data_IF_897899504402
#
_entry.id   IF_897899504402
#
_cell.length_a   1.000
_cell.length_b   1.000
_cell.length_c   1.000
_cell.angle_alpha   90.00
_cell.angle_beta   90.00
_cell.angle_gamma   90.00
#
_symmetry.space_group_name_H-M   'P 1'
#
loop_
_entity.id
_entity.type
_entity.pdbx_description
1 polymer ?
#
# COMPACT_ATOMS: atom_id res chain seq x y z
N UNK A 1 -45.41 33.77 33.79
CA UNK A 1 -45.33 32.68 33.52
C UNK A 1 -44.85 32.76 31.34
N UNK A 2 -43.82 32.40 31.46
CA UNK A 2 -42.87 32.18 29.42
C UNK A 2 -43.09 31.10 29.25
N UNK A 3 -43.96 30.76 28.74
CA UNK A 3 -43.72 28.86 28.06
C UNK A 3 -42.20 28.79 27.50
N UNK A 4 -41.33 28.39 27.38
CA UNK A 4 -39.95 28.23 26.90
C UNK A 4 -40.19 27.11 25.70
N UNK A 5 -40.88 27.28 24.75
CA UNK A 5 -40.84 26.49 23.29
C UNK A 5 -39.72 25.32 23.44
N UNK A 6 -40.09 23.90 23.74
CA UNK A 6 -39.20 22.96 23.33
C UNK A 6 -38.93 22.78 21.81
N UNK A 7 -37.88 23.08 21.64
CA UNK A 7 -37.55 23.00 19.97
C UNK A 7 -36.96 21.81 20.00
N UNK A 8 -37.43 20.48 19.49
CA UNK A 8 -37.48 19.41 19.25
C UNK A 8 -35.70 19.72 18.15
N UNK A 9 -34.93 19.08 18.55
CA UNK A 9 -33.88 19.43 17.79
C UNK A 9 -33.86 17.67 17.16
N UNK A 10 -34.25 17.91 15.78
CA UNK A 10 -34.02 16.88 14.82
C UNK A 10 -32.68 16.62 14.37
N UNK A 11 -31.87 15.78 15.02
CA UNK A 11 -30.69 15.88 14.59
C UNK A 11 -30.66 14.63 12.90
N UNK A 12 -30.17 15.02 12.42
CA UNK A 12 -30.19 14.09 10.64
C UNK A 12 -29.66 12.76 10.85
N UNK A 13 -29.86 12.03 11.27
CA UNK A 13 -28.41 10.63 10.96
C UNK A 13 -27.45 10.72 9.90
N UNK A 14 -26.61 11.17 9.88
CA UNK A 14 -25.09 11.26 9.13
C UNK A 14 -24.86 10.27 9.00
N UNK A 15 -25.28 8.60 8.59
CA UNK A 15 -25.12 7.48 8.55
C UNK A 15 -24.72 7.10 7.33
N UNK A 16 -24.57 7.49 5.54
CA UNK A 16 -24.70 7.59 4.80
C UNK A 16 -23.33 7.41 4.22
N UNK A 17 -22.17 7.16 4.92
CA UNK A 17 -20.84 7.32 4.01
C UNK A 17 -19.74 6.29 4.20
N UNK A 18 -20.42 5.21 5.20
CA UNK A 18 -18.92 4.25 5.87
C UNK A 18 -19.90 2.92 5.16
N UNK A 19 -20.63 2.47 4.02
CA UNK A 19 -21.05 1.81 3.38
C UNK A 19 -20.40 1.42 2.04
N UNK A 20 -20.50 2.85 1.27
CA UNK A 20 -19.50 2.60 -0.33
C UNK A 20 -18.58 2.42 -0.01
N UNK A 21 -17.65 3.34 0.38
CA UNK A 21 -15.83 2.74 0.38
C UNK A 21 -15.63 1.37 0.76
N UNK A 22 -16.35 0.81 1.40
CA UNK A 22 -15.63 -0.49 1.97
C UNK A 22 -16.40 -1.40 1.03
N UNK A 23 -17.21 -1.05 0.18
CA UNK A 23 -17.97 -1.69 -1.02
C UNK A 23 -17.11 -1.62 -2.18
N UNK A 24 -16.32 -0.33 -2.27
CA UNK A 24 -15.63 0.04 -3.11
C UNK A 24 -14.13 -0.64 -2.84
N UNK A 25 -13.70 -0.54 -1.89
CA UNK A 25 -12.16 -1.07 -1.89
C UNK A 25 -12.70 -2.61 -1.32
N UNK A 26 -13.76 -3.41 -1.21
CA UNK A 26 -13.39 -4.55 -1.45
C UNK A 26 -13.52 -5.09 -2.94
N UNK A 27 -14.35 -4.19 -3.67
CA UNK A 27 -14.35 -4.71 -5.74
C UNK A 27 -13.00 -4.42 -5.82
N UNK A 28 -12.48 -3.57 -5.56
CA UNK A 28 -11.09 -3.35 -6.00
C UNK A 28 -10.40 -4.31 -5.50
N UNK A 29 -10.06 -4.66 -4.03
CA UNK A 29 -9.07 -6.06 -3.91
C UNK A 29 -9.75 -7.56 -4.70
N UNK A 30 -10.53 -7.85 -5.08
CA UNK A 30 -10.95 -8.42 -5.93
C UNK A 30 -10.62 -8.41 -7.01
N UNK A 31 -10.66 -7.40 -7.75
CA UNK A 31 -10.37 -6.93 -9.26
C UNK A 31 -8.93 -7.02 -9.49
N UNK A 32 -7.78 -6.75 -8.32
CA UNK A 32 -6.34 -6.28 -8.28
C UNK A 32 -5.61 -7.48 -7.74
N UNK A 33 -6.57 -8.70 -7.16
CA UNK A 33 -6.08 -9.89 -6.52
C UNK A 33 -5.23 -11.15 -7.72
N UNK A 34 -5.80 -11.04 -8.66
CA UNK A 34 -5.45 -11.78 -9.45
C UNK A 34 -3.89 -11.41 -10.13
N UNK A 35 -3.87 -10.17 -10.98
CA UNK A 35 -2.68 -9.40 -10.90
C UNK A 35 -1.63 -9.18 -10.06
N UNK A 36 -2.07 -8.67 -9.31
CA UNK A 36 -1.04 -8.69 -7.58
C UNK A 36 -0.73 -10.58 -7.54
N UNK A 37 -1.16 -11.33 -7.67
CA UNK A 37 -0.18 -12.44 -7.42
C UNK A 37 0.25 -13.09 -8.26
N UNK A 38 -0.35 -12.78 -10.01
CA UNK A 38 0.59 -13.12 -10.83
C UNK A 38 1.84 -12.01 -10.92
N UNK A 39 2.01 -10.64 -10.66
CA UNK A 39 3.02 -9.89 -10.90
C UNK A 39 4.51 -9.85 -9.43
N UNK A 40 3.32 -10.93 -8.30
CA UNK A 40 4.72 -10.69 -7.18
C UNK A 40 4.94 -12.52 -7.12
N UNK A 41 4.30 -13.39 -7.74
CA UNK A 41 4.76 -14.87 -8.23
C UNK A 41 5.25 -14.95 -9.43
N UNK A 42 5.90 -13.66 -10.40
CA UNK A 42 6.94 -13.92 -11.30
C UNK A 42 8.57 -14.21 -11.12
N UNK A 43 8.59 -13.70 -9.39
CA UNK A 43 9.73 -14.31 -9.33
C UNK A 43 10.89 -12.72 -9.85
N UNK A 44 10.20 -11.93 -10.43
CA UNK A 44 11.33 -10.73 -11.04
C UNK A 44 11.64 -9.80 -9.56
N UNK A 45 13.11 -9.65 -9.89
CA UNK A 45 13.65 -8.64 -8.65
C UNK A 45 12.81 -7.09 -8.53
N UNK A 46 11.93 -7.02 -9.56
CA UNK A 46 11.50 -5.50 -8.99
C UNK A 46 9.63 -5.75 -9.31
N UNK A 47 9.24 -7.10 -9.18
CA UNK A 47 7.82 -7.45 -8.73
C UNK A 47 6.81 -6.76 -7.65
N UNK A 48 7.46 -6.32 -6.47
CA UNK A 48 7.42 -5.45 -5.85
C UNK A 48 7.26 -4.02 -6.50
N UNK A 49 8.14 -3.36 -7.05
CA UNK A 49 8.09 -2.28 -7.32
C UNK A 49 6.82 -2.03 -8.53
N UNK A 50 6.69 -3.41 -9.63
CA UNK A 50 5.61 -3.35 -10.65
C UNK A 50 4.51 -3.57 -9.77
N UNK A 51 3.85 -4.01 -8.54
CA UNK A 51 2.81 -3.74 -8.14
C UNK A 51 2.63 -2.66 -7.21
N UNK A 52 3.60 -1.65 -7.53
CA UNK A 52 3.22 -0.39 -6.22
C UNK A 52 2.15 0.82 -7.13
N UNK A 53 1.82 0.77 -8.46
CA UNK A 53 0.37 1.43 -9.12
C UNK A 53 -0.65 0.34 -8.24
N UNK A 54 -0.59 -0.74 -8.63
CA UNK A 54 -1.95 -1.61 -7.90
C UNK A 54 -2.30 -1.28 -6.15
N UNK A 55 -0.81 -0.89 -5.22
CA UNK A 55 -0.92 -0.77 -4.10
C UNK A 55 -1.63 0.40 -3.84
N UNK A 56 -1.20 1.61 -4.98
CA UNK A 56 -1.57 3.09 -4.75
C UNK A 56 -3.30 2.93 -5.30
N UNK A 57 -3.75 1.88 -6.10
CA UNK A 57 -4.78 2.22 -6.58
C UNK A 57 -6.30 1.48 -4.97
N UNK A 58 -5.42 0.49 -4.63
CA UNK A 58 -6.06 -0.27 -3.19
C UNK A 58 -5.87 1.25 -2.28
N UNK A 59 -5.16 1.50 -1.76
CA UNK A 59 -4.98 2.51 -0.90
C UNK A 59 -5.79 3.97 -1.06
N UNK A 60 -5.99 4.06 -2.10
CA UNK A 60 -6.84 5.48 -2.54
C UNK A 60 -8.41 4.81 -2.49
N UNK A 61 -8.30 3.47 -2.56
CA UNK A 61 -10.02 3.10 -1.55
C UNK A 61 -10.17 2.69 -0.69
N UNK A 62 -9.21 2.74 0.13
CA UNK A 62 -9.11 2.19 1.06
C UNK A 62 -9.73 2.89 2.41
N UNK A 63 -10.60 2.11 3.05
CA UNK A 63 -11.26 2.71 4.99
C UNK A 63 -10.08 3.50 5.38
N UNK A 64 -10.22 4.40 6.00
CA UNK A 64 -9.43 5.35 7.34
C UNK A 64 -8.71 4.29 8.16
N UNK A 65 -8.75 3.67 8.60
CA UNK A 65 -8.42 2.85 9.39
C UNK A 65 -7.59 1.99 9.22
N UNK A 66 -7.21 1.20 7.88
CA UNK A 66 -6.06 1.12 7.32
C UNK A 66 -4.86 2.29 6.49
N UNK A 67 -4.99 3.23 6.85
CA UNK A 67 -4.46 3.79 5.51
C UNK A 67 -2.74 4.16 6.19
N UNK A 68 -2.86 3.87 7.39
CA UNK A 68 -1.29 4.37 7.99
C UNK A 68 -0.31 2.93 7.42
N UNK A 69 -1.04 1.75 7.14
CA UNK A 69 -0.61 0.56 6.53
C UNK A 69 0.07 0.78 5.25
N UNK A 70 -1.18 0.79 4.46
CA UNK A 70 -1.09 1.18 3.36
C UNK A 70 -0.29 2.27 2.64
N UNK A 71 0.05 3.64 3.58
CA UNK A 71 0.96 4.40 3.46
C UNK A 71 2.53 3.81 3.76
N UNK A 72 2.64 2.79 5.21
CA UNK A 72 3.63 2.20 5.39
C UNK A 72 4.44 1.62 4.31
N UNK A 73 3.83 0.90 3.30
CA UNK A 73 4.29 -0.02 2.37
C UNK A 73 4.19 0.46 0.94
N UNK A 74 3.47 1.87 0.85
CA UNK A 74 3.47 2.49 -0.79
C UNK A 74 5.19 3.57 -0.76
N UNK A 75 5.14 4.29 0.38
CA UNK A 75 6.65 4.78 1.17
C UNK A 75 7.84 4.26 1.08
N UNK A 76 7.81 3.07 1.30
CA UNK A 76 8.83 2.62 1.27
C UNK A 76 9.35 1.91 -0.03
N UNK A 77 8.50 1.81 -1.07
CA UNK A 77 8.55 1.22 -2.20
C UNK A 77 8.46 2.30 -3.04
N UNK A 78 8.25 3.43 -3.06
CA UNK A 78 8.61 4.43 -3.96
C UNK A 78 9.66 5.58 -3.52
N UNK A 79 10.45 4.97 -2.35
CA UNK A 79 11.54 5.20 -1.88
C UNK A 79 12.75 4.53 -2.49
N UNK A 80 12.57 3.06 -2.60
CA UNK A 80 12.95 2.26 -3.08
C UNK A 80 13.31 2.60 -4.44
N UNK A 81 12.04 2.54 -5.23
CA UNK A 81 12.27 3.05 -6.76
C UNK A 81 12.60 4.47 -7.18
N UNK A 82 12.61 5.43 -6.00
CA UNK A 82 13.47 6.55 -6.24
C UNK A 82 15.01 6.25 -6.26
N UNK A 83 15.93 5.88 -5.24
CA UNK A 83 16.82 5.36 -5.00
C UNK A 83 17.45 4.88 -6.09
N UNK A 84 16.97 3.89 -6.43
CA UNK A 84 17.16 3.30 -8.26
C UNK A 84 17.47 3.97 -8.93
N UNK A 85 16.27 4.62 -9.77
CA UNK A 85 15.69 5.41 -10.33
C UNK A 85 17.02 7.09 -10.33
N UNK A 86 17.35 7.39 -9.37
CA UNK A 86 18.69 8.67 -9.23
C UNK A 86 20.14 8.14 -9.31
N UNK A 87 19.91 6.77 -9.12
CA UNK A 87 20.99 6.10 -9.48
C UNK A 87 21.67 5.15 -10.94
N UNK A 88 20.38 5.84 -11.77
CA UNK A 88 20.52 5.28 -13.22
C UNK A 88 20.13 3.76 -13.42
N UNK A 89 20.14 2.80 -12.42
CA UNK A 89 19.73 1.31 -12.17
C UNK A 89 18.95 1.18 -13.02
N UNK A 90 18.23 0.12 -13.32
CA UNK A 90 17.07 -0.85 -14.10
C UNK A 90 16.86 -2.16 -12.41
N UNK A 91 15.87 -1.81 -11.96
CA UNK A 91 15.26 -2.39 -11.18
C UNK A 91 15.40 -3.89 -11.70
N UNK A 92 14.36 -3.77 -12.61
CA UNK A 92 14.74 -5.59 -13.05
C UNK A 92 15.71 -6.31 -13.44
N UNK A 93 16.89 -6.12 -13.07
CA UNK A 93 18.11 -6.44 -13.10
C UNK A 93 18.93 -6.03 -12.33
N UNK A 94 18.57 -5.18 -11.21
CA UNK A 94 19.98 -4.52 -10.34
C UNK A 94 19.50 -6.25 -9.06
N UNK A 95 21.18 -6.51 -9.28
CA UNK A 95 21.86 -7.61 -8.07
C UNK A 95 22.83 -6.50 -7.45
N UNK A 96 22.15 -6.40 -6.05
CA UNK A 96 23.12 -5.89 -4.61
C UNK A 96 24.03 -7.05 -5.00
N UNK A 97 24.55 -8.02 -4.78
CA UNK A 97 25.43 -8.69 -4.53
C UNK A 97 26.83 -8.34 -5.48
N UNK A 98 26.42 -8.02 -6.98
CA UNK A 98 27.02 -7.68 -8.11
C UNK A 98 26.95 -6.50 -9.10
N UNK A 99 26.61 -5.23 -8.00
CA UNK A 99 26.26 -3.81 -8.45
C UNK A 99 27.04 -3.11 -9.59
N UNK A 100 26.44 -2.15 -10.85
CA UNK A 100 26.89 -2.17 -11.77
C UNK A 100 28.51 -1.42 -11.22
N UNK A 101 29.41 -1.30 -11.89
CA UNK A 101 30.59 -0.32 -11.50
C UNK A 101 30.70 1.12 -11.81
N UNK A 102 29.70 1.36 -12.78
CA UNK A 102 29.41 3.14 -12.61
C UNK A 102 28.64 3.43 -10.76
N UNK A 103 28.01 2.60 -10.06
CA UNK A 103 26.95 2.95 -9.03
C UNK A 103 28.55 3.30 -7.50
N UNK A 104 28.31 4.74 -7.45
CA UNK A 104 28.91 5.17 -6.62
C UNK A 104 28.63 4.55 -5.00
N UNK A 105 29.73 4.61 -3.82
CA UNK A 105 29.46 4.49 -2.63
C UNK A 105 28.14 5.07 -1.88
N UNK A 106 27.93 6.36 -2.40
CA UNK A 106 26.83 6.57 -1.99
C UNK A 106 25.25 6.30 -2.54
N UNK A 107 25.63 6.35 -3.88
CA UNK A 107 24.10 5.62 -4.33
C UNK A 107 23.60 4.08 -3.46
N UNK A 108 25.12 3.32 -3.77
CA UNK A 108 24.95 1.89 -3.07
C UNK A 108 24.41 2.08 -1.68
N UNK A 109 25.00 2.78 -1.29
CA UNK A 109 23.88 3.23 0.76
C UNK A 109 22.60 3.44 0.25
N UNK A 110 22.33 4.28 -0.57
CA UNK A 110 20.92 4.99 -0.26
C UNK A 110 19.75 3.46 -1.15
N UNK A 111 20.29 3.11 -1.91
CA UNK A 111 19.36 2.11 -2.28
C UNK A 111 18.95 1.15 -1.29
N UNK A 112 20.52 0.64 -0.52
CA UNK A 112 20.75 -0.30 0.76
C UNK A 112 19.56 0.16 1.85
N UNK A 113 19.64 1.72 2.14
CA UNK A 113 19.00 1.93 2.95
C UNK A 113 17.51 1.65 2.72
N UNK A 114 17.03 1.98 1.54
CA UNK A 114 15.42 2.06 0.92
C UNK A 114 15.31 0.42 0.89
N UNK A 115 16.04 -0.56 0.47
CA UNK A 115 15.89 -1.99 0.94
C UNK A 115 15.26 -2.33 1.77
N UNK A 116 16.39 -2.20 2.61
CA UNK A 116 16.02 -2.43 4.59
C UNK A 116 14.77 -1.91 4.71
N UNK A 117 14.29 -0.43 4.46
CA UNK A 117 12.61 -0.26 4.86
C UNK A 117 11.45 -1.17 4.26
N UNK A 118 11.65 -1.45 2.77
CA UNK A 118 10.90 -2.23 2.62
C UNK A 118 10.96 -3.71 3.25
N UNK A 119 12.11 -4.24 3.69
CA UNK A 119 12.28 -5.55 4.16
C UNK A 119 12.02 -4.94 5.72
N UNK A 120 11.68 -3.94 6.33
CA UNK A 120 11.62 -3.75 7.87
C UNK A 120 10.71 -4.24 8.39
N UNK A 121 10.44 -4.88 9.64
CA UNK A 121 9.58 -5.42 10.36
C UNK A 121 8.16 -4.25 10.24
N UNK A 122 8.36 -3.22 10.35
CA UNK A 122 6.96 -2.20 9.93
C UNK A 122 6.35 -2.60 8.66
N UNK A 123 7.12 -2.53 7.55
CA UNK A 123 6.62 -2.72 6.17
C UNK A 123 6.02 -4.31 6.05
N UNK A 124 6.82 -4.96 6.63
CA UNK A 124 6.40 -6.45 6.76
C UNK A 124 5.04 -6.78 7.57
N UNK A 125 5.10 -6.18 8.55
CA UNK A 125 3.92 -5.99 9.49
C UNK A 125 2.52 -5.37 8.61
N UNK A 126 2.80 -4.42 8.11
CA UNK A 126 1.43 -3.64 7.16
C UNK A 126 1.06 -4.48 6.42
N UNK A 127 1.95 -4.92 5.55
CA UNK A 127 1.66 -6.00 4.41
C UNK A 127 0.54 -6.88 4.83
N UNK A 128 0.92 -7.57 6.50
CA UNK A 128 0.16 -8.25 6.79
C UNK A 128 -1.05 -8.22 7.52
N UNK A 129 -0.88 -7.14 7.72
CA UNK A 129 -2.04 -6.86 8.52
C UNK A 129 -3.53 -6.06 7.50
N UNK A 130 -2.70 -5.31 5.83
CA UNK A 130 -3.52 -5.61 5.01
C UNK A 130 -4.20 -6.57 4.35
N UNK A 131 -3.22 -7.46 4.40
CA UNK A 131 -3.89 -8.89 3.83
C UNK A 131 -4.98 -9.72 5.16
N UNK A 132 -4.48 -9.79 5.97
CA UNK A 132 -5.23 -9.87 6.82
C UNK A 132 -6.93 -8.83 6.90
N UNK A 133 -6.98 -8.02 6.87
CA UNK A 133 -7.99 -6.72 7.14
C UNK A 133 -8.59 -7.11 5.68
N UNK A 134 -8.16 -7.57 4.47
CA UNK A 134 -8.76 -7.69 3.52
C UNK A 134 -9.35 -9.25 3.37
N UNK A 135 -8.72 -10.28 3.86
CA UNK A 135 -9.72 -11.28 4.46
C UNK A 135 -10.88 -11.28 5.29
N UNK A 136 -10.43 -10.89 6.19
CA UNK A 136 -11.72 -10.69 7.25
C UNK A 136 -12.83 -10.16 7.23
N UNK A 137 -12.66 -9.01 6.43
CA UNK A 137 -13.05 -7.68 6.04
C UNK A 137 -14.01 -7.77 4.59
N UNK A 138 -13.22 -8.11 3.80
CA UNK A 138 -14.03 -8.39 2.27
C UNK A 138 -13.78 -9.63 1.64
N UNK A 139 -13.24 -10.94 2.73
CA UNK A 139 -13.54 -12.11 2.19
C UNK A 139 -12.53 -12.78 1.49
N UNK A 140 -11.56 -11.66 0.73
CA UNK A 140 -10.45 -12.06 -0.57
C UNK A 140 -9.23 -11.50 0.03
N UNK A 141 -8.07 -12.46 0.09
CA UNK A 141 -7.04 -12.10 0.35
C UNK A 141 -6.59 -11.01 -0.50
N UNK A 142 -5.12 -10.54 -0.57
CA UNK A 142 -4.46 -9.35 -1.64
C UNK A 142 -4.14 -10.50 -2.64
N UNK A 143 -3.25 -11.58 -2.29
CA UNK A 143 -3.30 -12.58 -3.55
C UNK A 143 -3.35 -13.85 -2.74
N UNK A 144 -3.57 -15.14 -4.32
CA UNK A 144 -4.14 -16.27 -4.23
C UNK A 144 -2.89 -17.40 -4.86
#
# INVERSE_FOLDING_TARGET
MRRVAVVSLLLPLLLAGCGDDKDAYCDAVQDHQKDLSETLGDGSPDALLKALGTFQDLADQAPADITDEWQQVIRSLKSLKQALQDAGVDPATYDRAHPPASLTTDEKKKIDAAAADVGSGATLQALSDLDQQARDVCHTPLTV
#
